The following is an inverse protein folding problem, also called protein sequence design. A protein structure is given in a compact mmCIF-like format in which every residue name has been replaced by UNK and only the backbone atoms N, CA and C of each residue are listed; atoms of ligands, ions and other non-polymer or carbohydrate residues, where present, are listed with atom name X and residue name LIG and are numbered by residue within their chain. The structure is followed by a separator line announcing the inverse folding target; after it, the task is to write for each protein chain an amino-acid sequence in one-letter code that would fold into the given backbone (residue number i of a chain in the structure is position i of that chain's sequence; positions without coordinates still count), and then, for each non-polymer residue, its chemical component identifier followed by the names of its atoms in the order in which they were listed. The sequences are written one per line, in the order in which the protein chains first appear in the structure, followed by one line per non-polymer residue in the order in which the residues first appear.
data_IF_644750245674
#
_entry.id   IF_644750245674
#
_cell.length_a   1.000
_cell.length_b   1.000
_cell.length_c   1.000
_cell.angle_alpha   90.00
_cell.angle_beta   90.00
_cell.angle_gamma   90.00
#
_symmetry.space_group_name_H-M   'P 1'
#
loop_
_entity.id
_entity.type
_entity.pdbx_description
1 polymer ?
#
# COMPACT_ATOMS: atom_id res chain seq x y z
N UNK A 1 24.97 -9.60 25.97
CA UNK A 1 23.74 -8.92 26.17
C UNK A 1 23.07 -9.35 24.81
N UNK A 2 22.61 -10.06 24.73
CA UNK A 2 21.60 -10.71 23.62
C UNK A 2 20.53 -9.64 22.66
N UNK A 3 20.96 -9.06 21.56
CA UNK A 3 20.63 -8.26 20.56
C UNK A 3 19.18 -9.17 21.00
N UNK A 4 18.08 -8.32 20.76
CA UNK A 4 16.60 -8.42 20.65
C UNK A 4 16.42 -8.89 19.07
N UNK A 5 16.28 -10.07 19.28
CA UNK A 5 15.64 -10.75 17.81
C UNK A 5 14.57 -9.98 17.18
N UNK A 6 15.35 -9.45 16.10
CA UNK A 6 14.12 -9.20 14.58
C UNK A 6 12.85 -9.02 15.22
N UNK A 7 12.28 -8.21 15.92
CA UNK A 7 11.25 -7.32 16.41
C UNK A 7 10.69 -6.30 14.94
N UNK A 8 11.95 -5.55 14.55
CA UNK A 8 11.77 -4.48 13.24
C UNK A 8 11.21 -4.58 12.31
N UNK A 9 11.63 -5.78 11.37
CA UNK A 9 10.44 -6.04 10.49
C UNK A 9 9.14 -6.19 10.65
N UNK A 10 8.55 -7.21 11.27
CA UNK A 10 7.09 -7.31 11.90
C UNK A 10 6.06 -5.51 12.49
N UNK A 11 6.85 -4.74 12.86
CA UNK A 11 6.60 -3.56 12.64
C UNK A 11 6.48 -2.67 11.69
N UNK A 12 7.58 -2.79 11.33
CA UNK A 12 7.83 -2.28 9.88
C UNK A 12 6.46 -2.31 8.85
N UNK A 13 6.17 -3.36 8.44
CA UNK A 13 5.23 -4.22 7.62
C UNK A 13 4.08 -3.70 8.26
N UNK A 14 3.89 -3.92 9.18
CA UNK A 14 2.64 -3.68 10.26
C UNK A 14 2.00 -2.17 9.76
N UNK A 15 3.70 -1.28 9.97
CA UNK A 15 2.86 0.72 9.84
C UNK A 15 2.89 0.94 8.04
N UNK A 16 3.47 0.11 6.91
CA UNK A 16 2.92 0.35 5.84
C UNK A 16 1.83 -0.49 5.65
N UNK A 17 1.19 -1.61 6.40
CA UNK A 17 0.10 -1.88 5.75
C UNK A 17 -1.37 -0.77 6.61
N UNK A 18 -1.07 -0.04 7.69
CA UNK A 18 -1.75 0.92 8.43
C UNK A 18 -1.80 2.17 7.36
N UNK A 19 -0.47 2.52 7.26
CA UNK A 19 -0.70 3.70 6.55
C UNK A 19 -0.94 3.61 4.91
N UNK A 20 -1.24 2.76 4.35
CA UNK A 20 -2.06 2.51 3.17
C UNK A 20 -3.47 2.08 3.17
N UNK A 21 -3.82 2.05 4.36
CA UNK A 21 -5.84 1.52 4.85
C UNK A 21 -6.19 3.10 4.76
N UNK A 22 -4.79 4.05 5.49
CA UNK A 22 -5.04 5.15 5.55
C UNK A 22 -5.17 6.26 4.41
N UNK A 23 -4.62 5.81 3.60
CA UNK A 23 -4.23 6.61 2.20
C UNK A 23 -5.45 5.95 1.29
N UNK A 24 -5.94 4.71 1.33
CA UNK A 24 -7.32 4.28 0.77
C UNK A 24 -8.11 5.09 1.63
N UNK A 25 -8.28 5.61 2.41
CA UNK A 25 -9.61 6.03 2.99
C UNK A 25 -9.29 8.12 2.15
N UNK A 26 -8.15 7.94 2.43
CA UNK A 26 -7.82 9.55 2.39
C UNK A 26 -8.20 9.94 0.57
N UNK A 27 -8.14 8.53 0.30
CA UNK A 27 -8.77 9.03 -1.61
C UNK A 27 -9.55 8.75 -1.69
N UNK A 28 -11.01 7.81 -1.11
CA UNK A 28 -11.97 7.66 -0.57
C UNK A 28 -12.75 9.26 -0.24
N UNK A 29 -12.55 10.14 0.92
CA UNK A 29 -12.57 11.28 1.43
C UNK A 29 -12.85 12.41 0.24
N UNK A 30 -11.10 12.06 -0.24
CA UNK A 30 -10.82 13.66 -0.92
C UNK A 30 -11.11 13.73 -2.73
N UNK A 31 -11.24 12.32 -3.26
CA UNK A 31 -11.51 12.03 -4.53
C UNK A 31 -12.59 11.72 -4.86
N UNK A 32 -13.77 11.15 -3.57
CA UNK A 32 -15.08 10.61 -4.41
C UNK A 32 -15.73 11.57 -4.71
N UNK A 33 -15.60 12.70 -5.69
CA UNK A 33 -16.50 13.55 -5.95
C UNK A 33 -16.86 14.08 -7.51
N UNK A 34 -17.42 14.65 -7.87
CA UNK A 34 -17.39 14.87 -9.47
C UNK A 34 -16.39 15.75 -9.52
N UNK A 35 -15.50 15.68 -10.91
CA UNK A 35 -16.06 14.90 -12.20
C UNK A 35 -15.04 13.42 -11.82
N UNK A 36 -14.10 13.40 -10.76
CA UNK A 36 -13.46 12.47 -10.26
C UNK A 36 -13.54 11.06 -10.49
N UNK A 37 -14.31 10.77 -9.61
CA UNK A 37 -14.74 9.96 -9.79
C UNK A 37 -15.06 8.53 -9.90
N UNK A 38 -15.07 8.24 -11.35
CA UNK A 38 -14.66 7.44 -11.99
C UNK A 38 -13.56 6.60 -11.83
N UNK A 39 -11.71 7.85 -11.55
CA UNK A 39 -10.94 7.73 -11.73
C UNK A 39 -10.21 7.14 -10.40
N UNK A 40 -11.19 7.61 -9.18
CA UNK A 40 -10.97 7.65 -7.84
C UNK A 40 -11.57 5.75 -7.82
N UNK A 41 -12.97 5.50 -8.22
CA UNK A 41 -13.27 3.96 -8.28
C UNK A 41 -12.25 3.41 -8.77
N UNK A 42 -11.38 3.56 -10.56
CA UNK A 42 -10.32 2.72 -10.17
C UNK A 42 -9.16 2.17 -9.86
N UNK A 43 -8.82 3.80 -8.72
CA UNK A 43 -7.48 3.77 -7.74
C UNK A 43 -8.01 2.92 -6.92
N UNK A 44 -8.84 2.66 -6.59
CA UNK A 44 -9.85 2.18 -5.23
C UNK A 44 -9.60 0.46 -5.21
N UNK A 45 -10.07 0.60 -6.68
CA UNK A 45 -10.26 -0.93 -7.04
C UNK A 45 -8.62 -1.37 -6.87
N UNK A 46 -7.91 -1.17 -7.89
CA UNK A 46 -6.01 -0.90 -7.69
C UNK A 46 -5.63 -0.91 -6.39
N UNK A 47 -5.88 0.14 -5.36
CA UNK A 47 -5.29 0.26 -4.02
C UNK A 47 -6.01 -1.35 -3.33
N UNK A 48 -7.31 -1.85 -3.28
CA UNK A 48 -7.84 -2.89 -3.11
C UNK A 48 -6.97 -4.22 -3.26
N UNK A 49 -6.61 -4.20 -4.42
CA UNK A 49 -5.97 -5.37 -5.17
C UNK A 49 -4.99 -5.51 -4.68
N UNK A 50 -3.90 -4.32 -4.00
CA UNK A 50 -2.72 -4.43 -4.03
C UNK A 50 -3.15 -4.41 -2.26
N UNK A 51 -3.63 -4.09 -1.54
CA UNK A 51 -3.88 -4.51 -0.32
C UNK A 51 -4.06 -6.33 0.11
N UNK A 52 -4.96 -6.81 -0.94
CA UNK A 52 -4.95 -7.99 -1.16
C UNK A 52 -3.75 -8.72 -1.19
N UNK A 53 -2.65 -8.08 -1.81
CA UNK A 53 -1.29 -8.96 -2.22
C UNK A 53 -0.42 -8.75 -0.76
N UNK A 54 -0.83 -7.22 -0.27
CA UNK A 54 0.47 -7.25 0.85
C UNK A 54 -0.13 -8.30 2.35
N UNK A 55 -1.67 -8.38 2.60
CA UNK A 55 -1.62 -9.27 3.42
C UNK A 55 -1.68 -10.55 2.99
N UNK A 56 -1.21 -11.37 1.95
CA UNK A 56 -0.99 -12.62 1.56
C UNK A 56 0.81 -12.13 1.99
N UNK A 57 1.91 -11.22 1.23
CA UNK A 57 2.72 -11.22 1.82
C UNK A 57 2.94 -10.85 2.97
N UNK A 58 2.62 -10.27 3.93
CA UNK A 58 2.27 -10.23 5.61
C UNK A 58 2.40 -11.59 5.77
N UNK A 59 1.29 -12.43 5.39
CA UNK A 59 1.39 -13.73 6.26
C UNK A 59 2.51 -14.99 5.96
N UNK A 60 2.86 -14.36 4.78
CA UNK A 60 4.57 -15.23 4.19
C UNK A 60 5.64 -14.71 4.60
N UNK A 61 5.50 -13.65 5.37
CA UNK A 61 7.19 -12.78 6.07
C UNK A 61 6.20 -13.34 7.36
N UNK A 62 5.26 -13.45 8.14
CA UNK A 62 4.94 -14.26 9.97
C UNK A 62 5.51 -15.26 9.62
N UNK A 63 5.17 -16.07 8.73
CA UNK A 63 5.63 -17.80 8.59
C UNK A 63 7.08 -17.92 8.10
N UNK A 64 8.04 -16.89 7.87
CA UNK A 64 9.05 -17.32 7.17
C UNK A 64 10.59 -17.08 7.96
N UNK A 65 11.18 -17.48 8.70
CA UNK A 65 12.28 -17.28 9.20
C UNK A 65 13.57 -16.57 8.78
N UNK A 66 13.80 -17.00 7.28
CA UNK A 66 14.47 -16.53 6.35
C UNK A 66 14.47 -14.86 6.27
N UNK A 67 15.62 -13.70 6.45
CA UNK A 67 15.98 -12.62 6.78
C UNK A 67 15.65 -12.24 5.27
N UNK A 68 16.39 -12.72 4.27
CA UNK A 68 16.33 -12.57 2.62
C UNK A 68 14.94 -12.25 2.49
N UNK A 69 13.91 -13.01 2.59
CA UNK A 69 12.84 -13.37 2.01
C UNK A 69 11.87 -12.22 2.99
N UNK A 70 11.87 -11.71 4.26
CA UNK A 70 11.84 -10.59 4.93
C UNK A 70 11.43 -9.60 4.46
N UNK A 71 13.29 -9.21 3.98
CA UNK A 71 13.72 -8.24 3.68
C UNK A 71 13.01 -7.68 1.64
N UNK A 72 12.81 -8.77 1.32
CA UNK A 72 12.22 -8.81 -0.31
C UNK A 72 10.81 -8.65 -0.02
N UNK A 73 9.97 -8.77 1.02
CA UNK A 73 8.14 -8.54 1.37
C UNK A 73 8.59 -6.94 1.93
N UNK A 74 9.10 -6.74 2.79
CA UNK A 74 9.17 -4.86 2.78
C UNK A 74 9.52 -4.71 1.64
N UNK A 75 10.56 -4.49 1.04
CA UNK A 75 11.04 -3.97 -0.39
C UNK A 75 9.58 -4.02 -1.13
N UNK A 76 8.88 -4.97 -1.47
CA UNK A 76 8.06 -5.15 -2.54
C UNK A 76 6.63 -3.89 -2.09
N UNK A 77 6.63 -4.55 -0.81
CA UNK A 77 5.39 -3.63 0.30
C UNK A 77 5.13 -2.10 0.32
N UNK A 78 6.83 -1.82 0.32
CA UNK A 78 7.08 -0.54 0.54
C UNK A 78 7.20 0.26 -1.35
N UNK A 79 7.03 -0.88 -2.00
CA UNK A 79 6.99 0.05 -3.43
C UNK A 79 5.44 -0.42 -3.77
N UNK A 80 4.61 -1.12 -3.44
CA UNK A 80 2.99 -1.05 -3.57
C UNK A 80 2.67 0.77 -3.10
N UNK A 81 3.26 1.17 -1.55
CA UNK A 81 2.65 2.14 -0.95
C UNK A 81 2.97 3.36 -1.76
N UNK A 82 4.78 3.35 -2.26
CA UNK A 82 4.60 4.37 -3.06
C UNK A 82 3.79 4.51 -4.52
N UNK A 83 3.58 3.48 -4.73
CA UNK A 83 2.62 3.32 -5.95
C UNK A 83 1.85 3.96 -5.94
N UNK A 84 0.80 3.40 -4.97
CA UNK A 84 -0.29 4.33 -4.26
C UNK A 84 -0.43 5.57 -3.78
N UNK A 85 0.64 5.70 -3.41
CA UNK A 85 0.92 7.79 -2.98
C UNK A 85 0.94 8.53 -4.44
N UNK A 86 1.99 8.07 -4.92
CA UNK A 86 2.39 8.44 -5.71
C UNK A 86 1.06 8.58 -7.01
N UNK A 87 0.42 7.61 -7.25
CA UNK A 87 -0.99 7.51 -8.02
C UNK A 87 -2.08 8.78 -6.97
N UNK A 88 -2.03 8.88 -5.83
CA UNK A 88 -2.65 9.56 -4.95
C UNK A 88 -2.30 10.96 -5.53
N UNK A 89 -1.28 11.35 -5.34
CA UNK A 89 -1.02 12.84 -5.50
C UNK A 89 -1.26 13.40 -6.68
N UNK A 90 -0.52 12.21 -7.98
CA UNK A 90 -1.37 11.99 -9.35
C UNK A 90 -2.61 11.79 -9.70
N UNK A 91 -3.55 11.64 -9.08
CA UNK A 91 -4.89 10.92 -8.98
C UNK A 91 -6.02 12.39 -9.98
N UNK A 92 -5.76 13.85 -9.41
CA UNK A 92 -6.69 14.41 -10.41
C UNK A 92 -5.41 14.72 -11.92
N UNK A 93 -4.22 14.43 -12.20
CA UNK A 93 -4.10 14.84 -12.99
C UNK A 93 -3.75 13.63 -14.30
N UNK A 94 -4.20 12.56 -13.40
CA UNK A 94 -4.48 11.20 -14.05
C UNK A 94 -6.10 11.37 -14.99
N UNK A 95 -6.75 12.02 -14.05
CA UNK A 95 -8.34 11.68 -14.62
C UNK A 95 -8.35 13.28 -15.06
N UNK A 96 -7.60 14.01 -15.23
CA UNK A 96 -7.77 15.53 -16.09
C UNK A 96 -7.21 14.07 -18.01
N UNK A 97 -6.29 13.61 -17.80
CA UNK A 97 -5.51 13.00 -18.84
C UNK A 97 -6.09 11.93 -19.74
N UNK A 98 -7.02 10.89 -18.40
CA UNK A 98 -7.20 9.30 -18.84
C UNK A 98 -8.23 9.76 -18.15
N UNK A 99 -9.43 10.58 -18.10
CA UNK A 99 -10.49 10.63 -17.45
C UNK A 99 -11.98 10.28 -18.57
N UNK A 100 -11.05 9.96 -19.54
CA UNK A 100 -12.15 9.60 -21.02
C UNK A 100 -12.71 7.85 -20.76
#
# INVERSE_FOLDING_TARGET
MGYSRFKLPKTVLSTISALYVFLMIATYILYYKEPVIVCAERMLIAQGFAMVIQIILNYIAYRSKNKVVILTIIFISTMLFLGALSGFFNLGLMCEFYGY
#
